data_IF_762919934917
#
_entry.id   IF_762919934917
#
_cell.length_a   1.000
_cell.length_b   1.000
_cell.length_c   1.000
_cell.angle_alpha   90.00
_cell.angle_beta   90.00
_cell.angle_gamma   90.00
#
_symmetry.space_group_name_H-M   'P 1'
#
loop_
_entity.id
_entity.type
_entity.pdbx_description
1 polymer ?
#
# COMPACT_ATOMS: atom_id res chain seq x y z
N UNK A 1 71.31 17.96 38.66
CA UNK A 1 71.32 18.07 37.08
C UNK A 1 70.93 16.86 36.62
N UNK A 2 71.62 15.97 37.17
CA UNK A 2 71.43 14.60 36.48
C UNK A 2 69.59 13.95 36.19
N UNK A 3 68.83 14.26 36.93
CA UNK A 3 67.38 13.96 37.09
C UNK A 3 65.99 14.78 36.18
N UNK A 4 67.17 15.88 35.57
CA UNK A 4 66.18 16.90 34.64
C UNK A 4 66.47 16.33 33.33
N UNK A 5 67.70 15.73 33.08
CA UNK A 5 67.77 15.07 31.49
C UNK A 5 67.45 14.19 31.51
N UNK A 6 67.42 13.10 32.40
CA UNK A 6 66.72 12.03 32.46
C UNK A 6 65.51 12.44 32.01
N UNK A 7 64.40 13.46 32.65
CA UNK A 7 63.23 13.42 32.45
C UNK A 7 62.83 13.63 30.85
N UNK A 8 63.72 14.67 30.44
CA UNK A 8 63.87 14.99 29.19
C UNK A 8 63.92 14.00 28.31
N UNK A 9 65.02 13.00 28.24
CA UNK A 9 65.17 12.06 27.65
C UNK A 9 63.74 10.68 27.35
N UNK A 10 63.16 10.46 28.70
CA UNK A 10 62.31 9.74 28.69
C UNK A 10 60.73 10.49 28.26
N UNK A 11 60.82 12.06 28.54
CA UNK A 11 59.98 12.58 27.88
C UNK A 11 60.29 12.87 25.97
N UNK A 12 60.99 12.90 25.51
CA UNK A 12 61.31 12.36 23.97
C UNK A 12 61.09 11.16 23.90
N UNK A 13 61.55 9.94 24.87
CA UNK A 13 61.63 8.49 24.23
C UNK A 13 59.66 8.11 23.84
N UNK A 14 59.05 8.72 24.66
CA UNK A 14 57.45 8.94 24.95
C UNK A 14 56.99 9.65 23.98
N UNK A 15 57.47 10.78 23.43
CA UNK A 15 57.37 11.08 21.85
C UNK A 15 57.37 10.25 20.97
N UNK A 16 58.36 9.63 20.29
CA UNK A 16 59.14 8.85 19.80
C UNK A 16 58.09 7.65 18.94
N UNK A 17 57.28 6.69 20.36
CA UNK A 17 56.69 6.15 20.68
C UNK A 17 54.76 6.34 20.17
N UNK A 18 54.66 7.48 19.93
CA UNK A 18 53.34 7.60 18.98
C UNK A 18 53.26 7.71 17.82
N UNK A 19 53.91 7.88 16.64
CA UNK A 19 53.57 7.96 15.04
C UNK A 19 53.20 6.61 14.70
N UNK A 20 52.51 6.03 15.04
CA UNK A 20 51.53 4.49 14.25
C UNK A 20 51.44 5.29 13.13
N UNK A 21 51.86 5.16 11.98
CA UNK A 21 51.80 5.45 10.41
C UNK A 21 50.29 4.54 10.23
N UNK A 22 48.87 5.01 10.10
CA UNK A 22 48.02 4.47 9.83
C UNK A 22 47.93 4.87 8.04
N UNK A 23 47.92 3.31 7.63
CA UNK A 23 47.98 3.45 6.14
C UNK A 23 46.59 3.37 5.71
N UNK A 24 45.76 4.26 5.13
CA UNK A 24 44.65 4.22 4.64
C UNK A 24 44.19 4.11 3.15
N UNK A 25 43.29 3.51 2.54
CA UNK A 25 43.56 3.04 1.05
C UNK A 25 42.45 4.29 0.33
N UNK A 26 43.05 4.59 -0.91
CA UNK A 26 42.25 5.77 -1.59
C UNK A 26 42.23 5.14 -3.05
N UNK A 27 41.09 5.90 -3.82
CA UNK A 27 41.07 5.38 -5.22
C UNK A 27 41.52 6.36 -5.80
N UNK A 28 41.77 6.03 -7.18
CA UNK A 28 42.62 6.76 -8.10
C UNK A 28 42.13 6.72 -9.47
N UNK A 29 41.63 7.74 -10.56
CA UNK A 29 41.03 6.96 -11.64
C UNK A 29 40.27 6.27 -11.47
N UNK A 30 39.18 6.52 -10.83
CA UNK A 30 37.78 5.83 -10.54
C UNK A 30 36.74 6.17 -11.61
N UNK A 31 36.10 5.62 -12.39
CA UNK A 31 34.77 6.03 -13.53
C UNK A 31 33.93 5.21 -13.21
N UNK A 32 32.76 6.25 -12.92
CA UNK A 32 31.50 5.73 -12.98
C UNK A 32 31.12 5.99 -14.67
N UNK A 33 29.96 4.57 -14.73
CA UNK A 33 29.05 4.89 -15.92
C UNK A 33 27.92 3.90 -16.04
N UNK A 34 27.22 4.93 -15.95
CA UNK A 34 25.49 4.00 -16.09
C UNK A 34 25.18 4.48 -18.20
N UNK A 35 24.59 3.12 -18.31
CA UNK A 35 24.78 2.81 -19.49
C UNK A 35 23.53 2.07 -19.62
N UNK A 36 22.58 2.32 -20.60
CA UNK A 36 21.05 1.93 -20.70
C UNK A 36 21.51 0.52 -21.54
N UNK A 37 20.65 -0.94 -21.56
CA UNK A 37 20.92 -1.62 -22.58
C UNK A 37 21.50 -1.22 -24.17
N UNK A 38 20.44 -0.78 -24.27
CA UNK A 38 21.01 0.14 -25.61
C UNK A 38 22.04 0.69 -26.27
N UNK A 39 23.03 0.78 -25.19
CA UNK A 39 24.16 1.43 -25.12
C UNK A 39 24.07 3.21 -25.01
N UNK A 40 23.27 3.42 -24.75
CA UNK A 40 22.80 5.03 -24.46
C UNK A 40 23.53 5.19 -22.92
N UNK A 41 24.24 6.67 -23.13
CA UNK A 41 25.20 6.56 -21.98
C UNK A 41 24.02 7.89 -21.17
N UNK A 42 23.70 7.47 -20.09
CA UNK A 42 22.94 8.41 -18.86
C UNK A 42 23.73 9.27 -17.95
N UNK A 43 24.74 8.08 -17.77
CA UNK A 43 26.10 9.18 -16.78
C UNK A 43 26.96 8.48 -16.85
N UNK A 44 28.49 9.50 -16.66
CA UNK A 44 29.94 9.00 -17.17
C UNK A 44 30.50 10.06 -16.22
N UNK A 45 30.70 10.00 -14.71
CA UNK A 45 31.44 10.45 -14.28
C UNK A 45 32.88 9.64 -13.29
N UNK A 46 34.26 10.68 -13.39
CA UNK A 46 34.99 10.43 -13.54
C UNK A 46 35.70 11.04 -11.52
N UNK A 47 36.56 10.24 -11.16
CA UNK A 47 36.65 10.57 -9.55
C UNK A 47 37.95 10.11 -9.76
N UNK A 48 38.49 11.68 -8.78
CA UNK A 48 40.07 11.38 -8.48
C UNK A 48 40.24 11.10 -7.25
N UNK A 49 40.07 11.26 -5.85
CA UNK A 49 39.71 11.08 -4.71
C UNK A 49 39.09 11.10 -3.65
N UNK A 50 39.18 10.12 -2.58
CA UNK A 50 38.01 10.58 -1.18
C UNK A 50 37.45 11.75 -1.11
N UNK A 51 37.93 12.83 -1.44
CA UNK A 51 37.66 14.17 -1.10
C UNK A 51 36.30 14.64 -2.12
N UNK A 52 35.71 14.13 -2.85
CA UNK A 52 35.16 15.05 -3.81
C UNK A 52 33.94 13.78 -3.79
N UNK A 53 33.82 12.98 -3.19
CA UNK A 53 32.69 12.35 -3.29
C UNK A 53 30.96 12.41 -2.96
N UNK A 54 30.05 13.15 -3.35
CA UNK A 54 29.04 13.05 -3.28
C UNK A 54 28.44 12.59 -3.77
N UNK A 55 28.19 11.67 -3.45
CA UNK A 55 27.30 10.41 -4.60
C UNK A 55 25.99 10.77 -5.14
N UNK A 56 26.00 11.10 -6.39
CA UNK A 56 24.99 11.44 -7.26
C UNK A 56 23.77 10.70 -6.80
N UNK A 57 22.43 11.23 -6.93
CA UNK A 57 21.40 10.75 -6.93
C UNK A 57 21.09 10.47 -8.45
N UNK A 58 20.44 9.16 -8.49
CA UNK A 58 19.79 8.53 -9.93
C UNK A 58 19.14 7.72 -10.19
N UNK A 59 17.59 8.01 -10.78
CA UNK A 59 16.66 7.24 -10.97
C UNK A 59 17.16 6.15 -11.54
N UNK A 60 17.28 4.65 -10.74
CA UNK A 60 17.43 3.76 -11.99
C UNK A 60 16.56 3.06 -12.54
N UNK A 61 16.80 3.06 -14.07
CA UNK A 61 15.77 2.08 -14.53
C UNK A 61 16.08 0.79 -15.54
N UNK A 62 14.99 0.01 -15.77
CA UNK A 62 15.00 -1.55 -15.75
C UNK A 62 16.09 -1.92 -16.64
N UNK A 63 16.50 -1.30 -17.42
CA UNK A 63 17.38 -1.76 -18.24
C UNK A 63 18.77 -0.84 -18.12
N UNK A 64 18.90 -0.56 -17.22
CA UNK A 64 20.34 -0.05 -16.71
C UNK A 64 21.30 -0.62 -16.59
N UNK A 65 22.62 -0.39 -16.78
CA UNK A 65 23.82 -1.14 -16.29
C UNK A 65 24.96 0.07 -15.88
N UNK A 66 25.19 -0.36 -14.62
CA UNK A 66 25.82 0.20 -14.29
C UNK A 66 27.64 -0.27 -14.14
N UNK A 67 28.23 0.36 -14.52
CA UNK A 67 29.97 -0.06 -14.43
C UNK A 67 30.78 1.03 -13.90
N UNK A 68 31.33 0.37 -12.81
CA UNK A 68 32.62 0.76 -12.16
C UNK A 68 34.01 0.51 -12.49
N UNK A 69 34.68 1.28 -12.74
CA UNK A 69 36.26 1.03 -12.97
C UNK A 69 36.97 1.72 -12.19
N UNK A 70 37.82 1.48 -11.01
CA UNK A 70 39.17 2.12 -10.36
C UNK A 70 40.23 1.21 -10.05
N UNK A 71 41.29 2.16 -9.80
CA UNK A 71 42.38 2.04 -9.25
C UNK A 71 43.03 2.30 -7.96
N UNK A 72 43.51 1.51 -7.18
CA UNK A 72 43.57 1.58 -5.63
C UNK A 72 44.90 1.90 -5.52
N UNK A 73 44.72 3.77 -4.66
CA UNK A 73 45.83 3.94 -4.28
C UNK A 73 46.10 4.07 -2.81
N UNK A 74 47.32 4.30 -2.42
CA UNK A 74 47.36 4.81 -0.79
C UNK A 74 46.76 6.12 -0.56
N UNK A 75 46.80 6.19 0.91
CA UNK A 75 46.80 7.87 1.25
C UNK A 75 47.32 8.81 1.34
N UNK A 76 48.47 8.98 0.28
CA UNK A 76 49.11 9.65 -0.38
C UNK A 76 48.89 9.89 -1.96
N UNK A 77 47.82 8.75 -2.47
CA UNK A 77 47.51 9.62 -3.89
C UNK A 77 48.26 8.75 -5.40
N UNK A 78 49.21 7.84 -4.78
CA UNK A 78 50.55 7.16 -5.34
C UNK A 78 49.71 5.45 -5.46
N UNK A 79 50.23 4.84 -6.88
CA UNK A 79 49.19 3.36 -7.17
C UNK A 79 50.02 2.32 -5.86
N UNK A 80 48.98 1.43 -4.83
CA UNK A 80 49.19 0.62 -4.23
C UNK A 80 50.04 -0.30 -4.91
N UNK A 81 51.91 -0.38 -4.15
CA UNK A 81 52.48 -1.98 -4.50
C UNK A 81 51.92 -3.03 -4.44
N UNK A 82 52.85 -4.56 -4.58
CA UNK A 82 51.93 -5.69 -4.47
C UNK A 82 51.85 -6.31 -3.54
N UNK A 83 51.94 -6.08 -2.94
CA UNK A 83 52.19 -6.01 -1.32
C UNK A 83 50.89 -5.56 -0.46
N UNK A 84 50.59 -4.47 -1.08
CA UNK A 84 49.73 -3.77 -0.13
C UNK A 84 48.00 -3.53 -0.96
N UNK A 85 48.12 -4.93 -1.97
CA UNK A 85 46.91 -4.86 -2.37
C UNK A 85 46.05 -5.39 -1.64
N UNK A 86 44.59 -4.89 -1.47
CA UNK A 86 43.34 -5.38 -0.77
C UNK A 86 43.04 -6.77 -0.86
N UNK A 87 42.89 -7.44 0.29
CA UNK A 87 42.81 -8.56 0.03
C UNK A 87 41.19 -8.93 0.23
N UNK A 88 40.30 -8.04 0.41
CA UNK A 88 39.04 -7.65 0.48
C UNK A 88 38.74 -6.58 -0.70
N UNK A 89 37.86 -7.00 -1.30
CA UNK A 89 37.15 -5.41 -2.18
C UNK A 89 35.51 -5.71 -2.28
N UNK A 90 35.10 -5.57 -1.74
CA UNK A 90 33.47 -5.58 -2.04
C UNK A 90 32.42 -4.16 -2.65
N UNK A 91 32.05 -4.74 -3.65
CA UNK A 91 30.49 -3.66 -3.37
C UNK A 91 29.49 -3.68 -3.05
N UNK A 92 28.90 -2.72 -1.58
CA UNK A 92 27.71 -2.84 -1.32
C UNK A 92 26.79 -2.07 -1.57
N UNK A 93 25.58 -2.53 -2.19
CA UNK A 93 24.33 -1.55 -1.83
C UNK A 93 23.40 -1.94 -0.84
N UNK A 94 23.45 -0.43 0.64
CA UNK A 94 23.35 -0.35 1.49
C UNK A 94 22.00 0.61 1.71
N UNK A 95 20.75 0.17 2.00
CA UNK A 95 19.61 1.19 2.46
C UNK A 95 20.68 2.12 3.40
N UNK A 96 20.11 3.80 2.89
CA UNK A 96 20.79 5.43 3.58
C UNK A 96 19.59 4.80 4.63
N UNK A 97 18.85 4.98 4.80
CA UNK A 97 17.47 5.03 6.21
C UNK A 97 17.99 3.96 7.24
N UNK A 98 17.71 2.97 6.43
CA UNK A 98 17.64 1.27 7.56
C UNK A 98 19.09 0.79 7.59
N UNK A 99 19.51 1.55 8.83
CA UNK A 99 21.24 1.26 9.24
C UNK A 99 21.61 -0.40 9.66
N UNK A 100 20.76 -1.22 8.67
CA UNK A 100 20.39 -2.49 9.08
C UNK A 100 21.57 -3.72 8.43
N UNK A 101 22.30 -4.10 8.65
CA UNK A 101 23.68 -4.51 7.89
C UNK A 101 22.68 -6.03 7.19
N UNK A 102 21.54 -6.82 7.73
CA UNK A 102 20.40 -8.09 7.15
C UNK A 102 19.93 -7.32 5.78
N UNK A 103 19.95 -5.97 5.36
CA UNK A 103 19.19 -5.67 3.92
C UNK A 103 20.35 -5.42 2.87
N UNK A 104 21.59 -5.48 3.60
CA UNK A 104 22.71 -5.01 2.21
C UNK A 104 22.53 -6.00 1.24
N UNK A 105 23.15 -5.73 -0.21
CA UNK A 105 23.78 -6.61 -0.78
C UNK A 105 25.11 -6.60 -1.16
N UNK A 106 25.92 -7.92 -1.37
CA UNK A 106 27.78 -7.47 -1.84
C UNK A 106 28.06 -7.91 -2.37
N UNK A 107 28.72 -7.64 -3.55
CA UNK A 107 29.34 -8.45 -4.44
C UNK A 107 30.68 -8.17 -4.53
N UNK A 108 31.55 -9.18 -4.59
CA UNK A 108 33.13 -9.41 -4.30
C UNK A 108 33.80 -8.74 -5.90
N UNK A 109 34.24 -7.98 -5.45
CA UNK A 109 35.47 -7.25 -6.34
C UNK A 109 36.76 -7.71 -6.80
N UNK A 110 37.19 -8.39 -7.80
CA UNK A 110 38.37 -9.61 -8.01
C UNK A 110 39.68 -7.57 -8.30
N UNK A 111 40.43 -7.48 -7.70
CA UNK A 111 41.31 -6.96 -8.06
C UNK A 111 42.36 -7.00 -8.88
N UNK A 112 43.15 -6.41 -9.46
CA UNK A 112 44.46 -7.21 -10.43
C UNK A 112 45.67 -6.93 -9.32
N UNK A 113 46.13 -8.07 -9.15
CA UNK A 113 47.70 -7.37 -8.15
C UNK A 113 48.62 -6.69 -8.90
N UNK A 114 48.48 -6.63 -10.62
CA UNK A 114 49.59 -6.44 -11.48
C UNK A 114 49.57 -4.63 -11.25
N UNK A 115 48.43 -4.29 -11.04
CA UNK A 115 48.01 -2.55 -11.58
C UNK A 115 47.63 -2.16 -10.41
N UNK A 116 46.67 -2.80 -9.30
CA UNK A 116 46.32 -2.42 -9.04
C UNK A 116 44.49 -2.05 -8.84
N UNK A 117 44.01 -2.50 -10.21
CA UNK A 117 42.89 -1.64 -10.70
C UNK A 117 41.70 -3.13 -11.18
N UNK A 118 40.51 -2.38 -10.64
CA UNK A 118 39.39 -3.70 -10.41
C UNK A 118 38.46 -2.84 -11.43
N UNK A 119 37.75 -3.54 -11.98
CA UNK A 119 36.42 -2.97 -13.05
C UNK A 119 35.14 -4.33 -12.13
N UNK A 120 33.73 -3.59 -12.07
CA UNK A 120 32.76 -4.16 -12.02
C UNK A 120 31.64 -3.73 -12.70
N UNK A 121 30.53 -4.48 -12.71
CA UNK A 121 29.44 -4.29 -13.70
C UNK A 121 28.31 -5.22 -12.88
N UNK A 122 27.41 -4.10 -12.88
CA UNK A 122 25.72 -4.45 -12.50
C UNK A 122 24.60 -4.22 -13.73
N UNK A 123 23.52 -5.65 -13.70
CA UNK A 123 22.73 -4.70 -14.51
C UNK A 123 21.42 -4.92 -13.49
N UNK A 124 20.68 -4.20 -13.64
CA UNK A 124 19.40 -3.77 -13.05
C UNK A 124 18.11 -5.19 -12.82
N UNK A 125 18.44 -5.22 -14.20
CA UNK A 125 17.37 -6.58 -14.44
C UNK A 125 18.13 -7.99 -13.61
N UNK A 126 19.50 -7.98 -13.92
CA UNK A 126 19.81 -8.93 -13.15
C UNK A 126 20.20 -9.64 -11.50
N UNK A 127 19.16 -8.28 -11.37
CA UNK A 127 19.40 -8.36 -9.68
C UNK A 127 19.24 -10.11 -8.57
N UNK A 128 19.49 -9.84 -7.97
CA UNK A 128 19.16 -11.05 -7.30
C UNK A 128 17.84 -11.36 -6.62
N UNK A 129 16.86 -12.58 -6.22
CA UNK A 129 15.75 -12.39 -6.21
C UNK A 129 15.45 -11.75 -4.69
N UNK A 130 16.50 -12.15 -3.89
CA UNK A 130 16.65 -11.51 -2.44
C UNK A 130 16.37 -9.57 -2.53
N UNK A 131 17.14 -9.43 -3.47
CA UNK A 131 17.70 -8.15 -3.09
C UNK A 131 16.28 -7.12 -3.96
N UNK A 132 16.00 -7.96 -4.93
CA UNK A 132 14.64 -7.33 -6.01
C UNK A 132 13.64 -7.22 -4.51
N UNK A 133 13.22 -8.33 -3.73
CA UNK A 133 12.07 -8.33 -2.99
C UNK A 133 12.23 -6.88 -2.06
N UNK A 134 13.37 -6.73 -1.60
CA UNK A 134 14.46 -5.83 -0.63
C UNK A 134 13.74 -4.31 -1.28
N UNK A 135 13.90 -4.18 -2.33
CA UNK A 135 13.33 -3.42 -2.92
C UNK A 135 12.44 -2.94 -3.26
N UNK A 136 11.48 -3.73 -3.16
CA UNK A 136 10.35 -3.75 -3.25
C UNK A 136 9.65 -3.42 -1.59
N UNK A 137 9.98 -4.13 -0.89
CA UNK A 137 9.60 -3.99 0.58
C UNK A 137 9.62 -2.47 0.90
N UNK A 138 10.59 -1.89 0.39
CA UNK A 138 11.36 -0.69 0.87
C UNK A 138 10.43 0.60 -0.05
N UNK A 139 9.64 0.05 -0.96
CA UNK A 139 9.04 1.20 -1.61
C UNK A 139 9.33 2.14 -2.48
N UNK A 140 9.13 2.79 -3.46
CA UNK A 140 9.13 3.50 -4.61
C UNK A 140 9.59 4.90 -3.89
N UNK A 141 10.62 5.26 -4.64
CA UNK A 141 11.32 6.49 -4.03
C UNK A 141 12.11 6.30 -3.04
N UNK A 142 12.74 4.86 -2.70
CA UNK A 142 13.23 4.89 -1.44
C UNK A 142 15.14 5.02 -1.91
N UNK A 143 15.78 5.77 -0.85
CA UNK A 143 17.44 5.91 -1.38
C UNK A 143 17.99 4.77 -1.18
N UNK A 144 18.99 4.21 -2.07
CA UNK A 144 20.18 3.19 -1.28
C UNK A 144 21.22 3.90 -1.96
N UNK A 145 22.21 3.65 -1.32
CA UNK A 145 23.68 4.03 -1.60
C UNK A 145 24.48 2.82 -2.04
N UNK A 146 25.48 2.70 -3.10
CA UNK A 146 26.25 2.00 -3.91
C UNK A 146 27.85 2.48 -2.89
N UNK A 147 28.56 2.03 -2.15
CA UNK A 147 29.26 1.69 -1.39
C UNK A 147 30.59 0.55 -1.95
N UNK A 148 32.40 0.98 -1.98
CA UNK A 148 33.21 0.56 -2.33
C UNK A 148 33.67 0.13 -1.12
N UNK A 149 34.06 -1.04 -0.57
CA UNK A 149 34.10 -1.44 0.71
C UNK A 149 35.86 -2.29 0.36
N UNK A 150 36.95 -1.68 0.92
CA UNK A 150 38.68 -1.99 0.94
C UNK A 150 38.62 -2.18 2.10
N UNK A 151 39.01 -3.54 2.19
CA UNK A 151 39.88 -4.25 3.25
C UNK A 151 40.85 -4.62 3.07
N UNK A 152 41.98 -5.12 3.65
CA UNK A 152 43.66 -5.85 4.09
C UNK A 152 43.79 -6.23 5.75
N UNK A 153 44.72 -7.24 5.80
CA UNK A 153 45.55 -7.60 6.83
C UNK A 153 46.51 -6.38 6.66
N UNK A 154 47.47 -5.30 7.99
CA UNK A 154 47.94 -5.46 8.07
C UNK A 154 49.64 -6.39 8.19
N UNK A 155 50.62 -5.64 7.01
CA UNK A 155 51.42 -6.43 6.90
C UNK A 155 51.96 -6.90 8.60
N UNK A 156 52.35 -5.94 8.95
CA UNK A 156 53.10 -6.17 10.70
C UNK A 156 52.33 -5.85 11.99
N UNK A 157 52.28 -6.52 12.93
CA UNK A 157 51.88 -5.98 13.94
C UNK A 157 51.79 -4.47 14.67
N UNK A 158 53.02 -3.68 14.19
CA UNK A 158 53.10 -2.58 14.41
C UNK A 158 52.31 -1.41 13.43
N UNK A 159 51.72 -1.48 12.12
CA UNK A 159 51.06 -1.24 11.25
C UNK A 159 49.88 -1.11 11.37
N UNK A 160 48.84 -0.23 11.51
CA UNK A 160 46.92 -0.50 11.45
C UNK A 160 46.64 0.25 9.90
N UNK A 161 45.85 -0.78 9.49
CA UNK A 161 45.52 -0.55 8.22
C UNK A 161 44.38 -0.33 8.11
N UNK A 162 43.60 0.83 8.00
CA UNK A 162 42.26 1.51 7.71
C UNK A 162 41.62 1.03 6.75
N UNK A 163 40.38 0.16 6.98
CA UNK A 163 39.05 -0.33 5.80
C UNK A 163 39.07 1.01 5.82
N UNK A 164 38.47 0.89 4.03
CA UNK A 164 37.69 2.19 3.52
C UNK A 164 36.43 1.88 3.04
N UNK A 165 35.77 2.69 3.10
CA UNK A 165 34.17 2.62 2.78
C UNK A 165 34.02 4.11 1.93
N UNK A 166 33.95 3.80 0.60
CA UNK A 166 33.80 4.63 -0.23
C UNK A 166 32.41 4.66 -0.49
N UNK A 167 31.11 5.43 -0.83
CA UNK A 167 30.18 5.60 -1.14
C UNK A 167 30.60 6.47 -2.73
N UNK A 168 29.78 5.84 -3.87
CA UNK A 168 29.88 6.41 -4.70
C UNK A 168 28.79 6.85 -6.09
N UNK A 169 27.85 6.12 -5.71
CA UNK A 169 26.44 6.56 -6.24
C UNK A 169 25.12 6.27 -5.28
N UNK A 170 24.34 7.28 -5.33
CA UNK A 170 22.77 6.53 -4.71
C UNK A 170 22.00 6.67 -5.53
N UNK A 171 21.05 5.62 -5.39
CA UNK A 171 19.98 5.02 -6.54
C UNK A 171 18.60 5.13 -5.62
N UNK A 172 17.80 5.40 -6.83
CA UNK A 172 16.39 5.36 -6.46
C UNK A 172 15.88 4.93 -7.16
N UNK A 173 14.70 3.91 -6.81
CA UNK A 173 14.13 2.87 -7.93
C UNK A 173 12.63 4.01 -7.89
N UNK A 174 12.42 3.81 -9.45
CA UNK A 174 10.86 4.01 -10.11
C UNK A 174 9.70 2.95 -9.53
N UNK A 175 8.71 3.17 -9.20
CA UNK A 175 7.45 2.32 -9.04
C UNK A 175 7.51 1.38 -10.47
N UNK A 176 7.75 1.82 -11.76
CA UNK A 176 7.65 1.03 -13.00
C UNK A 176 8.65 0.08 -12.95
N UNK A 177 10.14 0.23 -12.30
CA UNK A 177 11.02 -0.72 -12.28
C UNK A 177 10.39 -1.74 -11.04
N UNK A 178 10.03 -1.28 -10.08
CA UNK A 178 9.48 -2.18 -8.77
C UNK A 178 8.24 -3.24 -9.60
N UNK A 179 7.19 -2.79 -10.34
CA UNK A 179 5.98 -3.24 -10.65
C UNK A 179 6.66 -4.73 -11.70
N UNK A 180 7.96 -4.21 -12.12
CA UNK A 180 8.57 -5.44 -12.97
C UNK A 180 8.82 -6.29 -12.26
N UNK A 181 9.53 -6.25 -11.17
CA UNK A 181 9.54 -7.64 -10.25
C UNK A 181 8.52 -8.54 -9.41
N UNK A 182 8.91 -9.69 -9.70
CA UNK A 182 7.72 -10.70 -9.29
C UNK A 182 7.43 -10.85 -7.78
N UNK A 183 6.56 -10.57 -7.10
CA UNK A 183 6.37 -10.66 -5.67
C UNK A 183 6.70 -12.20 -5.62
N UNK A 184 7.69 -12.08 -4.67
CA UNK A 184 8.30 -13.79 -4.18
C UNK A 184 7.62 -14.41 -3.87
N UNK A 185 7.17 -15.57 -4.14
CA UNK A 185 6.32 -16.73 -3.44
C UNK A 185 6.64 -17.23 -2.47
N UNK A 186 5.87 -16.92 -1.21
CA UNK A 186 6.04 -17.34 -0.01
C UNK A 186 7.34 -18.41 -0.27
N UNK A 187 8.39 -18.28 0.42
CA UNK A 187 9.33 -19.82 0.30
C UNK A 187 8.36 -21.14 1.10
N UNK A 188 8.68 -22.25 0.94
CA UNK A 188 8.19 -23.14 2.09
C UNK A 188 8.52 -23.60 3.25
N UNK A 189 9.36 -22.58 3.31
CA UNK A 189 9.98 -22.44 4.71
C UNK A 189 8.84 -21.47 5.70
N UNK A 190 8.72 -20.38 5.07
CA UNK A 190 7.94 -19.72 5.36
C UNK A 190 6.42 -19.96 5.62
N UNK A 191 6.15 -20.97 4.75
CA UNK A 191 4.50 -21.61 4.65
C UNK A 191 4.50 -22.03 5.37
N UNK A 192 5.60 -23.26 5.79
CA UNK A 192 5.54 -23.75 7.47
C UNK A 192 5.57 -23.66 8.81
N UNK A 193 6.77 -22.26 8.49
CA UNK A 193 6.66 -21.05 9.87
C UNK A 193 5.51 -20.49 9.73
N UNK A 194 4.84 -20.42 9.12
CA UNK A 194 3.17 -19.59 9.30
C UNK A 194 1.99 -20.39 9.86
N UNK A 195 2.48 -21.97 9.30
CA UNK A 195 1.53 -22.77 9.69
C UNK A 195 1.73 -23.32 11.05
N UNK A 196 2.80 -23.37 11.37
CA UNK A 196 3.53 -24.07 12.78
C UNK A 196 3.21 -22.89 13.50
N UNK A 197 3.27 -21.83 13.37
CA UNK A 197 2.50 -20.61 14.12
C UNK A 197 3.78 -19.89 14.69
N UNK A 198 4.76 -19.99 14.25
CA UNK A 198 5.83 -18.75 14.29
C UNK A 198 5.79 -17.54 14.12
N UNK A 199 5.06 -17.18 13.25
CA UNK A 199 4.37 -15.76 12.57
C UNK A 199 2.89 -15.48 13.42
N UNK A 200 2.78 -14.24 13.50
CA UNK A 200 1.44 -14.34 14.01
C UNK A 200 -0.23 -14.44 13.15
N UNK A 201 -1.06 -15.02 13.99
CA UNK A 201 -2.21 -15.15 12.61
C UNK A 201 -2.78 -14.05 12.69
N UNK A 202 -3.11 -13.87 11.07
CA UNK A 202 -3.99 -13.12 10.40
C UNK A 202 -5.29 -12.58 11.19
N UNK A 203 -5.58 -11.59 11.41
CA UNK A 203 -6.79 -11.04 11.84
C UNK A 203 -7.81 -11.30 11.11
N UNK A 204 -8.76 -12.34 12.06
CA UNK A 204 -10.21 -12.33 11.21
C UNK A 204 -11.65 -11.44 11.88
N UNK A 205 -12.09 -11.16 10.96
CA UNK A 205 -13.07 -10.06 11.44
C UNK A 205 -14.73 -10.78 10.97
N UNK A 206 -15.85 -10.69 11.89
CA UNK A 206 -16.50 -11.02 12.01
C UNK A 206 -17.52 -9.96 10.52
N UNK A 207 -18.01 -11.03 9.07
CA UNK A 207 -18.55 -9.82 8.59
C UNK A 207 -20.10 -10.09 8.71
N UNK A 208 -20.84 -9.32 9.19
CA UNK A 208 -22.27 -9.46 9.58
C UNK A 208 -23.11 -9.37 8.20
N UNK A 209 -24.35 -10.10 8.15
CA UNK A 209 -24.82 -9.95 6.98
C UNK A 209 -25.23 -8.69 6.74
N UNK A 210 -25.44 -8.29 5.84
CA UNK A 210 -25.33 -6.91 4.69
C UNK A 210 -27.25 -6.56 5.38
N UNK A 211 -27.81 -5.63 6.24
CA UNK A 211 -29.30 -5.18 6.06
C UNK A 211 -30.02 -4.68 5.41
N UNK A 212 -30.99 -5.32 4.92
CA UNK A 212 -32.16 -5.38 4.25
C UNK A 212 -32.02 -3.73 3.44
N UNK A 213 -32.12 -2.79 4.33
CA UNK A 213 -32.55 -1.33 3.69
C UNK A 213 -31.14 -1.09 3.01
N UNK A 214 -29.88 -1.52 3.17
CA UNK A 214 -28.96 -0.95 2.50
C UNK A 214 -28.98 -1.68 0.88
N UNK A 215 -29.72 -2.19 0.40
CA UNK A 215 -30.25 -3.15 -0.71
C UNK A 215 -31.17 -2.67 -1.06
N UNK A 216 -32.22 -1.39 -0.65
CA UNK A 216 -33.48 -0.64 -0.71
C UNK A 216 -33.10 0.41 -1.89
N UNK A 217 -34.44 0.41 -3.28
CA UNK A 217 -33.75 1.70 -3.86
C UNK A 217 -34.45 2.87 -3.28
N UNK A 218 -33.75 3.48 -3.79
CA UNK A 218 -33.53 5.40 -3.06
C UNK A 218 -35.41 5.51 -2.97
N UNK A 219 -35.91 6.43 -1.62
CA UNK A 219 -36.63 6.97 -1.39
C UNK A 219 -37.97 7.72 -2.07
N UNK A 220 -37.29 7.81 -3.30
CA UNK A 220 -38.03 8.98 -4.10
C UNK A 220 -38.43 7.91 -5.78
N UNK A 221 -37.65 6.92 -5.60
CA UNK A 221 -38.63 5.74 -6.74
C UNK A 221 -39.27 4.78 -6.22
N UNK A 222 -39.26 4.72 -4.70
CA UNK A 222 -40.41 3.81 -4.22
C UNK A 222 -41.17 4.26 -4.00
N UNK A 223 -41.39 5.92 -3.46
CA UNK A 223 -42.58 6.77 -3.82
C UNK A 223 -43.08 7.16 -4.57
N UNK A 224 -42.79 7.25 -6.04
CA UNK A 224 -43.00 7.69 -7.25
C UNK A 224 -43.48 6.52 -7.31
N UNK A 225 -43.51 5.25 -7.61
CA UNK A 225 -43.60 4.15 -7.58
C UNK A 225 -45.23 3.58 -6.84
N UNK A 226 -45.23 3.81 -5.63
CA UNK A 226 -46.36 4.04 -4.59
C UNK A 226 -47.22 4.33 -5.02
N UNK A 227 -47.00 6.08 -5.26
CA UNK A 227 -47.84 6.90 -5.92
C UNK A 227 -48.96 6.30 -7.35
N UNK A 228 -48.19 6.01 -7.95
CA UNK A 228 -48.28 5.74 -9.03
C UNK A 228 -49.39 4.49 -9.31
N UNK A 229 -48.90 3.39 -8.58
CA UNK A 229 -49.62 2.16 -8.24
C UNK A 229 -51.09 2.40 -7.31
N UNK A 230 -51.11 3.54 -6.33
CA UNK A 230 -52.14 4.11 -5.68
C UNK A 230 -53.20 4.63 -6.52
N UNK A 231 -52.61 6.15 -6.76
CA UNK A 231 -53.59 6.80 -7.42
C UNK A 231 -53.89 6.75 -8.97
N UNK A 232 -53.21 5.50 -9.43
CA UNK A 232 -53.35 5.62 -10.95
C UNK A 232 -54.67 5.31 -11.28
N UNK A 233 -54.98 4.03 -10.76
CA UNK A 233 -56.42 3.33 -11.40
C UNK A 233 -57.78 4.10 -10.40
N UNK A 234 -57.36 4.65 -9.15
CA UNK A 234 -58.57 5.45 -8.57
C UNK A 234 -58.66 6.65 -9.94
N UNK A 235 -57.45 7.73 -9.83
CA UNK A 235 -58.00 8.51 -11.34
C UNK A 235 -58.35 8.41 -12.24
N UNK A 236 -57.76 7.22 -12.61
CA UNK A 236 -58.95 6.61 -14.40
C UNK A 236 -60.15 6.55 -14.14
N UNK A 237 -60.49 5.69 -12.96
CA UNK A 237 -61.64 5.65 -12.49
C UNK A 237 -62.59 6.54 -12.31
N UNK A 238 -62.22 7.52 -11.37
CA UNK A 238 -62.79 9.27 -11.43
C UNK A 238 -63.02 9.63 -12.83
N UNK A 239 -62.29 9.75 -13.82
CA UNK A 239 -62.14 10.28 -14.94
C UNK A 239 -63.65 9.35 -15.84
N UNK A 240 -63.73 8.46 -15.98
CA UNK A 240 -64.45 8.07 -15.85
C UNK A 240 -65.87 7.36 -15.97
N UNK A 241 -65.49 7.71 -14.17
CA UNK A 241 -67.07 8.15 -13.47
C UNK A 241 -67.68 9.30 -13.48
N UNK A 242 -66.99 10.71 -13.95
CA UNK A 242 -67.14 11.90 -14.33
C UNK A 242 -68.34 11.91 -15.55
N UNK A 243 -68.49 10.64 -16.79
CA UNK A 243 -69.02 10.88 -17.52
C UNK A 243 -70.44 9.89 -17.13
N UNK A 244 -70.56 8.99 -16.09
CA UNK A 244 -71.62 7.99 -15.69
C UNK A 244 -72.65 9.02 -14.35
N UNK A 245 -71.58 9.60 -13.58
CA UNK A 245 -72.21 10.07 -12.67
C UNK A 245 -73.85 11.24 -12.85
N UNK A 246 -73.48 11.81 -14.72
CA UNK A 246 -74.59 12.94 -14.83
C UNK A 246 -76.14 11.64 -14.76
N UNK A 247 -76.45 10.81 -14.27
CA UNK A 247 -77.13 9.71 -14.43
C UNK A 247 -77.67 9.33 -12.84
N UNK A 248 -77.19 9.63 -11.86
CA UNK A 248 -77.02 9.08 -10.06
C UNK A 248 -78.43 9.58 -9.69
N UNK A 249 -79.68 8.94 -9.04
CA UNK A 249 -80.78 10.19 -8.63
C UNK A 249 -80.08 10.12 -6.98
N UNK A 250 -80.83 10.81 -6.43
CA UNK A 250 -80.16 11.31 -5.21
C UNK A 250 -80.57 9.66 -3.84
N UNK A 251 -79.88 9.43 -3.13
CA UNK A 251 -79.80 8.75 -1.90
C UNK A 251 -80.93 8.87 -1.55
N UNK A 252 -81.37 7.51 -1.10
CA UNK A 252 -82.81 7.56 0.45
C UNK A 252 -81.68 7.02 1.13
N UNK A 253 -82.71 7.58 2.34
CA UNK A 253 -82.22 7.13 3.69
C UNK A 253 -81.62 5.63 4.14
N UNK A 254 -81.95 4.83 3.46
CA UNK A 254 -81.32 3.37 3.63
C UNK A 254 -80.93 3.33 2.82
N UNK A 255 -80.07 4.11 1.87
CA UNK A 255 -78.63 4.04 0.85
C UNK A 255 -77.82 4.48 1.57
N UNK A 256 -78.19 5.70 1.93
CA UNK A 256 -77.10 6.39 2.93
C UNK A 256 -76.70 5.71 4.23
N UNK A 257 -77.54 5.02 4.90
CA UNK A 257 -77.24 3.86 5.67
C UNK A 257 -76.42 2.96 5.86
N UNK A 258 -76.77 1.74 4.44
CA UNK A 258 -75.84 0.91 3.67
C UNK A 258 -74.54 1.67 3.69
N UNK A 259 -74.33 2.96 2.91
CA UNK A 259 -73.41 3.29 2.52
C UNK A 259 -72.00 3.60 3.90
N UNK A 260 -73.17 4.24 5.08
CA UNK A 260 -72.28 4.54 5.87
C UNK A 260 -71.58 3.73 6.63
N UNK A 261 -72.01 2.86 6.94
CA UNK A 261 -71.65 1.23 7.35
C UNK A 261 -70.43 0.65 6.69
N UNK A 262 -70.64 0.95 5.10
CA UNK A 262 -70.01 0.21 4.37
C UNK A 262 -68.17 1.22 4.80
N UNK A 263 -68.51 2.49 4.69
CA UNK A 263 -67.25 3.67 4.81
C UNK A 263 -66.77 3.41 6.10
N UNK A 264 -67.87 2.49 7.60
CA UNK A 264 -67.49 2.29 9.02
C UNK A 264 -66.51 1.20 9.13
N UNK A 265 -66.93 0.33 7.87
CA UNK A 265 -66.01 -1.08 8.04
C UNK A 265 -64.91 -1.15 7.55
N UNK A 266 -64.82 0.19 6.14
CA UNK A 266 -63.51 0.19 5.99
C UNK A 266 -62.49 1.15 6.72
N UNK A 267 -62.75 2.36 7.68
CA UNK A 267 -62.38 2.58 8.62
C UNK A 267 -62.04 1.73 9.50
N UNK A 268 -62.64 0.80 10.00
CA UNK A 268 -62.25 0.00 10.73
C UNK A 268 -61.05 -1.21 10.33
N UNK A 269 -61.13 -1.51 9.35
CA UNK A 269 -60.26 -2.11 8.54
C UNK A 269 -58.63 -1.79 8.68
N UNK A 270 -58.76 -0.28 8.51
CA UNK A 270 -57.72 0.91 8.09
C UNK A 270 -57.31 0.78 9.81
N UNK A 271 -58.37 1.19 11.02
CA UNK A 271 -57.40 1.00 12.49
C UNK A 271 -56.96 -0.58 12.89
N UNK A 272 -57.43 -1.44 12.39
CA UNK A 272 -56.82 -2.98 12.57
C UNK A 272 -55.43 -2.67 11.65
N UNK A 273 -55.35 -1.76 10.47
CA UNK A 273 -53.87 -1.81 9.98
C UNK A 273 -52.92 -1.24 10.68
N UNK A 274 -53.46 -0.07 11.42
CA UNK A 274 -52.62 0.85 11.79
C UNK A 274 -52.12 -0.20 13.75
N UNK A 275 -53.11 -0.88 13.65
CA UNK A 275 -52.02 -1.84 14.96
C UNK A 275 -53.50 -1.93 16.18
N UNK A 276 -55.27 -1.50 15.77
CA UNK A 276 -55.86 -1.99 16.82
C UNK A 276 -56.38 -3.43 16.50
N UNK A 277 -56.31 -4.03 18.10
CA UNK A 277 -56.52 -5.52 18.66
C UNK A 277 -57.31 -5.99 18.05
N UNK A 278 -56.66 -7.25 17.51
CA UNK A 278 -58.08 -8.24 17.07
C UNK A 278 -59.70 -8.24 17.53
N UNK A 279 -58.99 -8.56 19.15
CA UNK A 279 -60.40 -8.52 19.74
C UNK A 279 -61.48 -7.40 20.01
N UNK A 280 -60.90 -6.27 19.24
CA UNK A 280 -61.60 -5.11 19.24
C UNK A 280 -62.29 -4.44 18.30
N UNK A 281 -61.61 -5.05 17.10
CA UNK A 281 -61.75 -4.81 15.57
C UNK A 281 -63.43 -6.07 15.02
N UNK A 282 -63.24 -7.29 15.55
CA UNK A 282 -63.92 -8.44 15.08
C UNK A 282 -65.62 -8.25 15.78
N UNK A 283 -65.34 -7.67 16.94
CA UNK A 283 -66.87 -7.46 17.71
C UNK A 283 -67.68 -6.00 17.39
N UNK A 284 -66.24 -4.93 16.77
CA UNK A 284 -67.02 -3.52 16.39
C UNK A 284 -67.14 -4.42 14.84
N UNK A 285 -66.84 -4.93 14.03
CA UNK A 285 -67.17 -5.48 12.24
C UNK A 285 -68.62 -5.93 12.40
N UNK A 286 -68.74 -7.10 13.88
CA UNK A 286 -69.77 -7.79 14.01
C UNK A 286 -70.54 -7.16 14.21
N UNK A 287 -70.76 -5.86 14.76
CA UNK A 287 -71.89 -4.94 15.14
C UNK A 287 -72.28 -4.16 13.47
N UNK A 288 -71.08 -3.59 12.80
CA UNK A 288 -71.63 -2.97 11.77
C UNK A 288 -72.19 -3.91 10.49
N UNK A 289 -71.40 -4.97 10.78
CA UNK A 289 -71.77 -5.82 9.77
C UNK A 289 -73.74 -6.41 9.64
N UNK A 290 -73.85 -6.08 11.07
CA UNK A 290 -75.40 -6.21 11.48
C UNK A 290 -76.38 -5.12 11.38
N UNK A 291 -75.73 -3.84 11.36
CA UNK A 291 -76.24 -2.53 10.48
C UNK A 291 -76.11 -2.84 9.31
N UNK A 292 -75.38 -2.91 8.73
CA UNK A 292 -75.17 -2.86 7.30
C UNK A 292 -76.32 -4.15 6.22
N UNK A 293 -76.56 -5.21 7.34
CA UNK A 293 -77.46 -6.13 6.65
C UNK A 293 -78.68 -5.84 7.01
N UNK A 294 -79.08 -4.91 7.74
CA UNK A 294 -80.44 -4.30 8.20
C UNK A 294 -81.00 -3.14 6.92
N UNK A 295 -79.89 -2.39 7.20
CA UNK A 295 -79.85 -0.95 6.24
C UNK A 295 -79.88 -1.58 4.94
N UNK A 296 -79.35 -2.75 4.38
CA UNK A 296 -78.79 -3.15 3.06
C UNK A 296 -80.28 -3.98 2.47
N UNK A 297 -81.00 -4.89 3.16
CA UNK A 297 -82.06 -5.28 2.75
C UNK A 297 -82.92 -4.55 2.43
N UNK A 298 -83.07 -3.08 3.20
CA UNK A 298 -84.59 -1.96 2.98
C UNK A 298 -83.92 -1.19 1.29
N UNK A 299 -82.38 -1.05 1.39
CA UNK A 299 -82.14 -0.91 0.31
C UNK A 299 -81.97 -1.34 -0.93
N UNK A 300 -81.86 -2.75 -0.86
CA UNK A 300 -81.59 -3.47 -2.19
C UNK A 300 -83.32 -3.96 -2.43
N UNK A 301 -84.51 -3.92 -1.76
CA UNK A 301 -85.93 -4.58 -1.70
C UNK A 301 -86.43 -3.45 -3.13
N UNK A 302 -86.05 -2.14 -2.63
CA UNK A 302 -86.40 -1.68 -3.90
C UNK A 302 -86.13 -1.51 -5.47
N UNK A 303 -87.00 -1.35 -6.35
CA UNK A 303 -86.70 -1.23 -7.74
C UNK A 303 -86.36 -0.33 -8.42
N UNK A 304 -85.34 -0.43 -9.01
CA UNK A 304 -84.18 0.92 -9.49
C UNK A 304 -84.93 1.21 -10.80
N UNK A 305 -86.33 1.54 -10.98
CA UNK A 305 -86.64 1.83 -11.64
C UNK A 305 -88.17 2.81 -11.29
N UNK A 306 -88.11 4.00 -11.44
CA UNK A 306 -89.16 4.90 -12.00
C UNK A 306 -89.24 5.95 -12.76
#
# INVERSE_FOLDING_TARGET
MHKIVRAWQLAALCLAALVCASGSYDITNARLSVQSFDGAPRLSEKYASKASVQPALLAAEPDDVIKFAFTIADGQGEAVKEDLVPHQAWVVLSDTTAQDAAHSAVWPVRVRGSSASATWSLRMDKLHASVKQKLVDAGPNHPFQLSLLLGSFAPDAASALDAAVIPFLQLEFSAALLARFPAEKPSQRSIAEAKDGFVPWPEHFHTFATEPWQTMPPKAVSLAAALAVFFGPWALLACLWGKLAKRLQSPSVADTTLLASIYALEALALFHWVGTPFYIVCPAALGLAGAALVGGRQALTRPLVS
#
